data_IF_530507180334
#
_entry.id   IF_530507180334
#
_cell.length_a   1.000
_cell.length_b   1.000
_cell.length_c   1.000
_cell.angle_alpha   90.00
_cell.angle_beta   90.00
_cell.angle_gamma   90.00
#
_symmetry.space_group_name_H-M   'P 1'
#
loop_
_entity.id
_entity.type
_entity.pdbx_description
1 polymer ?
#
# COMPACT_ATOMS: atom_id res chain seq x y z
N UNK A 1 0.65 3.73 -25.24
CA UNK A 1 0.09 3.56 -24.19
C UNK A 1 0.33 2.92 -22.97
N UNK A 2 0.83 4.07 -21.76
CA UNK A 2 1.35 4.35 -20.69
C UNK A 2 0.40 3.08 -19.85
N UNK A 3 0.68 2.14 -19.54
CA UNK A 3 -0.40 1.15 -19.00
C UNK A 3 -0.46 1.77 -17.16
N UNK A 4 -1.49 2.21 -16.85
CA UNK A 4 -2.06 3.35 -15.86
C UNK A 4 -1.68 2.29 -14.50
N UNK A 5 -1.07 1.17 -14.13
CA UNK A 5 -1.38 0.22 -13.52
C UNK A 5 0.23 0.46 -12.51
N UNK A 6 -0.20 0.61 -11.09
CA UNK A 6 0.94 0.32 -10.23
C UNK A 6 2.02 -1.00 -10.62
N UNK A 7 3.71 -0.47 -11.15
CA UNK A 7 3.92 -1.63 -11.37
C UNK A 7 4.52 -2.88 -10.40
N UNK A 8 4.28 -3.95 -10.55
CA UNK A 8 4.91 -4.80 -10.38
C UNK A 8 6.55 -4.91 -9.72
N UNK A 9 7.07 -6.21 -8.70
CA UNK A 9 8.37 -5.86 -8.27
C UNK A 9 9.16 -6.54 -9.20
N UNK A 10 8.62 -7.30 -10.58
CA UNK A 10 9.51 -7.78 -11.67
C UNK A 10 10.26 -6.51 -12.31
N UNK A 11 9.55 -5.60 -12.13
CA UNK A 11 9.49 -4.64 -13.23
C UNK A 11 10.95 -3.37 -12.13
N UNK A 12 11.35 -3.84 -11.31
CA UNK A 12 11.37 -3.04 -10.26
C UNK A 12 13.13 -3.69 -9.97
N UNK A 13 13.06 -4.91 -10.10
CA UNK A 13 14.12 -5.35 -9.18
C UNK A 13 15.30 -6.59 -10.52
N UNK A 14 16.12 -6.53 -10.66
CA UNK A 14 17.14 -7.11 -11.19
C UNK A 14 16.64 -8.73 -11.25
N UNK A 15 17.49 -9.50 -12.05
CA UNK A 15 17.47 -10.76 -12.10
C UNK A 15 18.43 -11.38 -10.97
N UNK A 16 18.00 -11.97 -9.59
CA UNK A 16 18.93 -12.44 -8.89
C UNK A 16 18.70 -11.27 -7.41
N UNK A 17 17.70 -10.91 -7.52
CA UNK A 17 17.12 -10.14 -6.14
C UNK A 17 16.43 -11.20 -5.45
N UNK A 18 17.15 -11.16 -4.19
CA UNK A 18 16.38 -11.87 -2.91
C UNK A 18 15.03 -12.61 -2.99
N UNK A 19 14.71 -13.27 -2.73
CA UNK A 19 13.22 -13.94 -3.09
C UNK A 19 11.90 -12.93 -2.19
N UNK A 20 12.42 -13.20 -1.17
CA UNK A 20 11.33 -12.32 0.02
C UNK A 20 11.27 -10.83 0.00
N UNK A 21 12.30 -10.20 -0.53
CA UNK A 21 12.14 -8.26 -0.97
C UNK A 21 11.22 -9.01 -2.66
N UNK A 22 11.73 -9.50 -3.27
CA UNK A 22 10.69 -9.72 -4.42
C UNK A 22 9.07 -9.86 -3.61
N UNK A 23 8.85 -10.93 -2.76
CA UNK A 23 7.52 -11.15 -2.37
C UNK A 23 7.22 -9.76 -1.33
N UNK A 24 7.56 -9.07 -0.39
CA UNK A 24 7.84 -7.45 0.10
C UNK A 24 7.05 -7.09 -0.66
N UNK A 25 7.54 -6.63 -1.79
CA UNK A 25 7.45 -5.48 -2.88
C UNK A 25 6.30 -5.60 -3.28
N UNK A 26 5.89 -7.13 -3.93
CA UNK A 26 4.43 -7.57 -4.66
C UNK A 26 3.51 -7.06 -3.78
N UNK A 27 3.44 -7.89 -2.32
CA UNK A 27 2.98 -7.56 -1.16
C UNK A 27 2.32 -5.91 -0.94
N UNK A 28 3.43 -5.00 -0.70
CA UNK A 28 3.18 -3.65 -0.83
C UNK A 28 2.23 -2.86 -1.94
N UNK A 29 2.86 -3.60 -3.48
CA UNK A 29 2.17 -2.91 -4.28
C UNK A 29 0.75 -3.30 -4.46
N UNK A 30 0.54 -4.87 -4.05
CA UNK A 30 -1.06 -5.48 -4.14
C UNK A 30 -1.67 -4.11 -2.85
N UNK A 31 -1.83 -4.10 -1.77
CA UNK A 31 -1.78 -3.58 -0.70
C UNK A 31 -2.42 -2.63 -1.48
N UNK A 32 -1.26 -1.04 -1.73
CA UNK A 32 -1.66 0.10 -2.75
C UNK A 32 -2.51 -0.21 -3.56
N UNK A 33 -2.77 -0.91 -4.48
CA UNK A 33 -3.79 -1.10 -5.56
C UNK A 33 -5.18 -1.53 -4.55
N UNK A 34 -4.87 -2.60 -4.28
CA UNK A 34 -6.85 -2.98 -3.10
C UNK A 34 -7.04 -1.43 -2.74
N UNK A 35 -5.92 -1.06 -1.98
CA UNK A 35 -6.73 0.58 -0.87
C UNK A 35 -6.98 1.38 -1.60
N UNK A 36 -6.49 1.94 -3.11
CA UNK A 36 -6.59 3.02 -3.89
C UNK A 36 -8.20 2.37 -4.82
N UNK A 37 -8.24 1.28 -4.56
CA UNK A 37 -9.96 0.71 -5.39
C UNK A 37 -10.46 1.09 -4.33
N UNK A 38 -10.49 0.52 -2.91
CA UNK A 38 -11.13 0.67 -1.70
C UNK A 38 -12.08 2.45 -1.54
N UNK A 39 -11.12 3.12 -1.60
CA UNK A 39 -11.11 4.16 -1.62
C UNK A 39 -11.49 4.93 -2.76
N UNK A 40 -11.68 4.77 -3.95
CA UNK A 40 -12.27 4.83 -5.75
C UNK A 40 -13.44 4.55 -5.16
N UNK A 41 -14.36 3.45 -4.71
CA UNK A 41 -15.49 2.84 -4.13
C UNK A 41 -16.23 3.86 -3.21
N UNK A 42 -15.36 4.34 -2.26
CA UNK A 42 -16.07 5.42 -0.95
C UNK A 42 -16.18 4.27 0.14
N UNK A 43 -15.31 3.45 0.22
CA UNK A 43 -15.56 2.43 1.58
C UNK A 43 -13.78 3.32 2.36
N UNK A 44 -14.64 3.10 3.78
CA UNK A 44 -13.23 3.45 4.59
C UNK A 44 -12.85 2.11 5.60
N UNK A 45 -11.77 2.49 6.50
CA UNK A 45 -10.81 1.37 7.02
C UNK A 45 -11.83 0.29 7.34
N UNK A 46 -12.84 0.08 8.11
CA UNK A 46 -14.01 -0.73 8.62
C UNK A 46 -14.93 -1.63 7.46
N UNK A 47 -14.21 -1.54 5.80
CA UNK A 47 -14.52 -2.36 5.28
C UNK A 47 -14.75 -3.58 5.89
N UNK A 48 -15.74 -4.60 5.32
CA UNK A 48 -15.32 -5.79 5.44
C UNK A 48 -14.21 -6.90 4.67
N UNK A 49 -14.20 -8.03 4.81
CA UNK A 49 -13.33 -8.85 3.92
C UNK A 49 -14.06 -9.64 2.75
N UNK A 50 -15.44 -9.46 2.57
CA UNK A 50 -15.80 -9.34 1.45
C UNK A 50 -15.51 -8.00 0.33
N UNK A 51 -16.10 -7.00 0.75
CA UNK A 51 -15.32 -5.81 0.34
C UNK A 51 -14.10 -5.94 0.23
N UNK A 52 -13.41 -5.90 0.77
CA UNK A 52 -11.89 -5.86 0.05
C UNK A 52 -11.50 -7.21 -1.17
N UNK A 53 -12.62 -8.38 -0.59
CA UNK A 53 -12.26 -9.17 -1.73
C UNK A 53 -12.46 -8.84 -3.50
N UNK A 54 -13.91 -8.33 -3.11
CA UNK A 54 -14.40 -7.62 -4.44
C UNK A 54 -13.18 -6.26 -4.97
N UNK A 55 -12.88 -5.44 -3.79
CA UNK A 55 -11.91 -4.34 -4.43
C UNK A 55 -10.85 -5.30 -4.91
N UNK A 56 -10.24 -6.24 -4.54
CA UNK A 56 -9.00 -6.69 -5.43
C UNK A 56 -9.27 -7.52 -6.94
N UNK A 57 -10.43 -8.06 -6.76
CA UNK A 57 -11.21 -8.56 -7.63
C UNK A 57 -11.19 -7.67 -8.98
N UNK A 58 -11.37 -6.39 -8.62
CA UNK A 58 -11.86 -5.14 -9.37
C UNK A 58 -10.83 -4.55 -9.52
N UNK A 59 -9.47 -4.49 -8.76
CA UNK A 59 -8.29 -4.02 -9.06
C UNK A 59 -7.48 -4.83 -9.86
N UNK A 60 -7.84 -6.06 -10.43
CA UNK A 60 -7.08 -6.80 -11.27
C UNK A 60 -5.71 -7.66 -10.73
N UNK A 61 -6.32 -7.76 -9.11
CA UNK A 61 -5.19 -8.43 -8.51
C UNK A 61 -5.42 -9.64 -7.72
N UNK A 62 -5.09 -10.65 -7.36
CA UNK A 62 -4.81 -11.67 -6.47
C UNK A 62 -5.43 -10.92 -4.81
N UNK A 63 -6.43 -11.93 -4.40
CA UNK A 63 -7.41 -11.42 -3.07
C UNK A 63 -6.66 -11.69 -1.97
N UNK A 64 -6.54 -10.68 -0.90
CA UNK A 64 -5.70 -10.55 0.44
C UNK A 64 -5.89 -11.97 1.26
N UNK A 65 -4.96 -13.08 1.02
CA UNK A 65 -4.94 -14.37 1.23
C UNK A 65 -4.70 -14.82 2.88
N UNK A 66 -3.62 -13.61 3.22
CA UNK A 66 -3.30 -13.62 4.79
C UNK A 66 -4.29 -12.63 5.35
N UNK A 67 -4.10 -12.62 6.78
CA UNK A 67 -4.70 -11.52 7.62
C UNK A 67 -3.69 -10.58 7.88
N UNK A 68 -2.31 -11.11 7.68
CA UNK A 68 -1.47 -9.89 7.98
C UNK A 68 -1.57 -8.96 6.60
N UNK A 69 -1.92 -9.53 5.24
CA UNK A 69 -2.00 -8.30 3.89
C UNK A 69 -3.69 -7.55 4.17
N UNK A 70 -4.87 -8.18 4.93
CA UNK A 70 -5.91 -7.70 4.86
C UNK A 70 -5.71 -6.43 6.01
N UNK A 71 -4.93 -6.85 7.47
CA UNK A 71 -4.45 -5.51 8.14
C UNK A 71 -3.47 -4.57 7.62
N UNK A 72 -2.92 -4.97 6.78
CA UNK A 72 -2.32 -3.84 5.85
C UNK A 72 -3.15 -3.41 4.84
N UNK A 73 -3.84 -3.74 4.18
CA UNK A 73 -5.37 -2.90 3.69
C UNK A 73 -5.99 -1.98 4.32
N UNK A 74 -6.34 -2.20 5.55
CA UNK A 74 -6.71 -1.59 6.70
C UNK A 74 -6.32 -0.36 7.02
N UNK A 75 -5.02 -0.67 7.28
CA UNK A 75 -4.02 0.60 7.68
C UNK A 75 -3.55 1.92 6.84
N UNK A 76 -3.70 1.18 5.47
CA UNK A 76 -3.34 1.78 4.66
C UNK A 76 -4.77 2.67 4.06
N UNK A 77 -5.67 2.42 4.70
CA UNK A 77 -7.19 3.34 5.09
C UNK A 77 -7.42 4.32 5.87
N UNK A 78 -6.39 4.48 7.13
CA UNK A 78 -5.94 5.52 8.01
C UNK A 78 -6.30 6.53 7.44
N UNK A 79 -6.85 7.19 8.20
CA UNK A 79 -6.22 8.75 7.97
C UNK A 79 -5.01 9.28 7.35
N UNK A 80 -4.69 10.60 5.90
CA UNK A 80 -3.41 10.58 5.45
C UNK A 80 -2.88 11.40 6.66
N UNK A 81 -1.69 10.94 6.50
CA UNK A 81 -1.15 12.06 7.22
C UNK A 81 -0.81 13.03 6.74
N UNK A 82 -0.47 14.36 7.15
CA UNK A 82 -0.57 15.72 6.95
C UNK A 82 0.56 16.55 7.12
N UNK A 83 0.70 17.65 6.62
CA UNK A 83 1.73 18.44 7.77
C UNK A 83 1.65 18.71 9.01
N UNK A 84 0.52 18.77 9.34
CA UNK A 84 0.25 19.84 10.99
C UNK A 84 0.25 18.27 11.46
N UNK A 85 0.10 17.00 11.73
CA UNK A 85 0.90 15.62 12.43
C UNK A 85 2.43 16.04 12.55
N UNK A 86 2.78 15.59 13.70
CA UNK A 86 4.23 15.87 14.68
C UNK A 86 5.05 14.80 13.63
N UNK A 87 6.08 15.21 14.16
CA UNK A 87 7.28 14.90 13.19
C UNK A 87 7.32 13.26 14.15
N UNK A 88 6.97 13.22 15.18
CA UNK A 88 6.78 11.42 15.81
C UNK A 88 6.06 10.56 14.84
N UNK A 89 4.71 11.38 14.32
CA UNK A 89 3.89 10.60 14.09
C UNK A 89 4.08 10.16 12.26
N UNK A 90 4.95 11.05 11.97
CA UNK A 90 5.60 10.86 10.37
C UNK A 90 6.56 9.80 10.60
N UNK A 91 7.40 9.85 11.39
CA UNK A 91 8.59 9.17 12.25
C UNK A 91 7.88 7.65 11.57
N UNK A 92 6.85 7.65 13.08
CA UNK A 92 6.26 6.44 13.04
C UNK A 92 5.62 5.63 12.42
N UNK A 93 4.83 6.66 11.19
CA UNK A 93 4.47 5.93 10.09
C UNK A 93 5.56 5.48 8.70
N UNK A 94 6.31 6.34 8.57
CA UNK A 94 7.83 5.73 7.82
C UNK A 94 8.17 4.63 7.94
N UNK A 95 9.04 4.08 9.81
CA UNK A 95 9.72 3.36 10.29
C UNK A 95 9.15 2.41 10.24
N UNK A 96 7.53 2.43 10.45
CA UNK A 96 6.53 1.41 10.54
C UNK A 96 6.21 0.67 9.21
N UNK A 97 6.24 1.02 8.11
CA UNK A 97 6.03 1.00 6.72
C UNK A 97 7.30 0.19 6.68
N UNK A 98 8.51 1.01 6.46
CA UNK A 98 9.48 0.15 6.31
C UNK A 98 9.94 -1.37 6.87
N UNK A 99 9.26 -1.15 8.41
CA UNK A 99 9.21 -3.06 8.93
C UNK A 99 8.53 -4.01 8.17
N UNK A 100 7.11 -3.51 7.45
CA UNK A 100 6.22 -4.28 7.84
C UNK A 100 5.74 -4.16 6.06
N UNK A 101 6.14 -3.40 5.40
CA UNK A 101 6.19 -3.37 3.87
C UNK A 101 4.44 -2.54 3.77
N UNK A 102 3.79 -1.91 5.03
CA UNK A 102 2.66 -1.41 4.29
C UNK A 102 2.45 -0.09 3.95
N UNK A 103 2.38 -0.05 3.05
CA UNK A 103 1.83 1.30 2.48
C UNK A 103 1.10 2.43 3.40
N UNK A 104 1.26 3.80 3.27
CA UNK A 104 0.43 4.53 3.88
C UNK A 104 0.31 6.07 3.27
N UNK A 105 -0.82 6.84 3.45
CA UNK A 105 -1.55 7.77 3.15
C UNK A 105 -0.86 9.29 3.35
N UNK A 106 -0.41 9.89 2.47
CA UNK A 106 0.42 11.53 2.69
C UNK A 106 -0.63 12.42 1.92
N UNK A 107 -1.05 13.60 3.01
CA UNK A 107 -1.77 14.70 2.29
C UNK A 107 -1.13 15.86 1.89
N UNK A 108 -0.52 16.69 0.97
CA UNK A 108 0.32 17.64 0.66
C UNK A 108 -0.52 18.65 1.03
N UNK A 109 0.60 19.65 1.24
CA UNK A 109 -0.06 21.30 1.71
C UNK A 109 -0.78 21.98 0.46
N UNK A 110 -1.30 20.64 -0.61
CA UNK A 110 -2.00 21.41 -2.03
C UNK A 110 -3.29 20.10 -1.92
N UNK A 111 -3.82 19.69 -0.60
CA UNK A 111 -4.93 19.09 -0.93
C UNK A 111 -4.73 17.59 -1.46
N UNK A 112 -3.46 17.39 -2.09
CA UNK A 112 -3.10 16.14 -2.65
C UNK A 112 -2.80 15.17 -1.92
N UNK A 113 -3.92 13.94 -2.12
CA UNK A 113 -3.19 12.65 -1.27
C UNK A 113 -2.64 11.77 -1.98
N UNK A 114 -1.48 11.50 -1.57
CA UNK A 114 -0.56 10.60 -2.36
C UNK A 114 -0.51 8.99 -1.38
N UNK A 115 0.01 7.76 -1.83
CA UNK A 115 -0.14 7.00 -1.38
C UNK A 115 1.65 6.08 -1.18
N UNK A 116 2.27 6.27 -0.66
CA UNK A 116 3.50 5.87 0.02
C UNK A 116 3.62 4.49 -0.04
N UNK A 117 4.39 3.85 -0.89
CA UNK A 117 4.46 2.59 -0.88
C UNK A 117 6.35 2.46 -0.74
N UNK A 118 6.73 1.71 0.83
CA UNK A 118 7.94 1.06 0.79
C UNK A 118 8.84 0.45 -0.30
N UNK A 119 9.73 0.85 -0.55
CA UNK A 119 10.86 0.23 -1.48
C UNK A 119 11.83 -0.04 -0.94
N UNK A 120 12.16 -1.35 0.04
CA UNK A 120 13.53 -2.00 0.07
C UNK A 120 14.66 -1.51 -1.15
N UNK A 121 15.57 -0.70 -1.02
CA UNK A 121 17.12 -0.67 -1.72
C UNK A 121 18.01 -1.56 -1.37
N UNK A 122 18.20 -1.63 0.13
CA UNK A 122 19.58 -2.10 0.46
C UNK A 122 18.79 -3.00 1.93
N UNK A 123 19.78 -4.28 2.54
CA UNK A 123 19.61 -4.44 3.68
C UNK A 123 20.86 -3.98 4.75
#
# INVERSE_FOLDING_TARGET
MISSGLPTARHLYQPGTDRQDFIDANRAFKVARISMKVLELGYTADLTDGDMNAAADAAGVNRPGSEETRAAVRAALEDPLTYENSETDFTNAVTGAAHNGHPFRYRDGRGRTVMLVPIPVER
#
